data_IF_263959737740
#
_entry.id   IF_263959737740
#
_cell.length_a   1.000
_cell.length_b   1.000
_cell.length_c   1.000
_cell.angle_alpha   90.00
_cell.angle_beta   90.00
_cell.angle_gamma   90.00
#
_symmetry.space_group_name_H-M   'P 1'
#
loop_
_entity.id
_entity.type
_entity.pdbx_description
1 polymer ?
2 non-polymer ?
3 non-polymer ?
4 water ?
#
# COMPACT_ATOMS: atom_id res chain seq x y z
N UNK A 1 -25.20 17.91 -19.97
CA UNK A 1 -24.90 16.73 -20.83
C UNK A 1 -23.40 16.69 -21.11
N UNK A 2 -22.80 15.49 -21.06
CA UNK A 2 -21.44 15.27 -21.52
C UNK A 2 -21.43 15.18 -23.04
N UNK A 3 -20.24 15.33 -23.62
CA UNK A 3 -20.09 15.37 -25.07
C UNK A 3 -20.35 13.98 -25.68
N UNK A 4 -20.62 13.95 -26.99
CA UNK A 4 -21.13 12.77 -27.68
C UNK A 4 -20.22 11.54 -27.58
N UNK A 5 -18.89 11.74 -27.54
CA UNK A 5 -17.99 10.61 -27.69
C UNK A 5 -17.41 10.19 -26.33
N UNK A 6 -18.17 10.44 -25.26
CA UNK A 6 -17.67 10.34 -23.90
C UNK A 6 -18.33 9.17 -23.16
N UNK A 7 -17.51 8.47 -22.38
CA UNK A 7 -17.93 7.37 -21.52
C UNK A 7 -17.72 7.74 -20.04
N UNK A 8 -18.80 7.69 -19.26
CA UNK A 8 -18.73 7.94 -17.83
C UNK A 8 -19.89 7.22 -17.14
N UNK A 9 -19.58 6.28 -16.24
CA UNK A 9 -20.66 5.56 -15.58
C UNK A 9 -21.08 6.32 -14.32
N UNK A 10 -22.37 6.34 -14.06
CA UNK A 10 -22.88 6.83 -12.79
C UNK A 10 -22.26 5.98 -11.67
N UNK A 11 -21.73 6.58 -10.58
CA UNK A 11 -20.94 5.84 -9.57
C UNK A 11 -21.77 4.79 -8.87
N UNK A 12 -21.20 3.60 -8.61
CA UNK A 12 -21.87 2.64 -7.76
C UNK A 12 -21.13 2.46 -6.43
N UNK A 13 -21.83 1.94 -5.43
CA UNK A 13 -21.21 1.75 -4.14
C UNK A 13 -20.86 0.26 -3.99
N UNK A 14 -19.57 -0.03 -3.72
CA UNK A 14 -19.09 -1.40 -3.60
C UNK A 14 -19.01 -1.81 -2.13
N UNK A 15 -18.85 -0.84 -1.24
CA UNK A 15 -18.89 -1.12 0.19
C UNK A 15 -19.60 0.07 0.82
N UNK A 16 -20.41 -0.20 1.85
CA UNK A 16 -21.23 0.79 2.54
C UNK A 16 -21.53 0.27 3.93
N UNK A 17 -21.90 1.12 4.91
CA UNK A 17 -22.27 0.65 6.24
C UNK A 17 -23.36 -0.41 6.24
N UNK A 18 -23.13 -1.43 7.08
CA UNK A 18 -23.94 -2.63 7.07
C UNK A 18 -23.38 -3.70 6.15
N UNK A 19 -22.77 -3.33 5.01
CA UNK A 19 -22.37 -4.39 4.09
C UNK A 19 -21.35 -5.28 4.80
N UNK A 20 -21.47 -6.62 4.65
CA UNK A 20 -20.68 -7.60 5.39
C UNK A 20 -20.66 -7.33 6.90
N UNK A 21 -21.71 -6.69 7.43
CA UNK A 21 -21.89 -6.46 8.87
C UNK A 21 -20.92 -5.39 9.40
N UNK A 22 -20.29 -4.61 8.52
CA UNK A 22 -19.32 -3.62 8.93
C UNK A 22 -19.98 -2.25 9.00
N UNK A 23 -19.66 -1.49 10.03
CA UNK A 23 -20.28 -0.19 10.24
C UNK A 23 -19.53 0.86 9.43
N UNK A 24 -18.28 0.54 9.03
CA UNK A 24 -17.38 1.51 8.43
C UNK A 24 -16.49 0.89 7.36
N UNK A 25 -16.07 1.73 6.39
CA UNK A 25 -15.19 1.31 5.31
C UNK A 25 -14.33 2.49 4.91
N UNK A 26 -13.04 2.24 4.58
CA UNK A 26 -12.17 3.28 4.02
C UNK A 26 -11.01 2.64 3.29
N UNK A 27 -10.25 3.47 2.57
CA UNK A 27 -8.96 3.09 2.00
C UNK A 27 -9.15 2.19 0.77
N UNK A 28 -9.65 2.76 -0.33
CA UNK A 28 -9.85 2.01 -1.58
C UNK A 28 -8.55 1.57 -2.24
N UNK A 29 -8.53 0.33 -2.73
CA UNK A 29 -7.45 -0.14 -3.59
C UNK A 29 -8.03 -0.95 -4.73
N UNK A 30 -7.42 -0.80 -5.92
CA UNK A 30 -7.98 -1.27 -7.18
C UNK A 30 -6.84 -1.72 -8.11
N UNK A 31 -6.91 -2.97 -8.58
CA UNK A 31 -5.90 -3.51 -9.49
C UNK A 31 -6.62 -4.36 -10.53
N UNK A 32 -6.10 -4.38 -11.76
CA UNK A 32 -6.57 -5.26 -12.83
C UNK A 32 -5.58 -6.40 -13.04
N UNK A 33 -6.11 -7.63 -13.12
CA UNK A 33 -5.29 -8.83 -13.34
C UNK A 33 -5.05 -9.05 -14.84
N UNK A 34 -4.10 -9.92 -15.16
CA UNK A 34 -3.86 -10.19 -16.56
C UNK A 34 -5.06 -10.92 -17.19
N UNK A 35 -5.91 -11.55 -16.37
CA UNK A 35 -7.09 -12.20 -16.88
C UNK A 35 -8.20 -11.16 -17.08
N UNK A 36 -7.88 -9.88 -16.86
CA UNK A 36 -8.85 -8.78 -17.00
C UNK A 36 -9.80 -8.59 -15.81
N UNK A 37 -9.61 -9.34 -14.71
CA UNK A 37 -10.39 -9.14 -13.50
C UNK A 37 -9.95 -7.86 -12.76
N UNK A 38 -10.95 -7.11 -12.28
CA UNK A 38 -10.72 -5.96 -11.43
C UNK A 38 -10.90 -6.42 -9.99
N UNK A 39 -9.92 -6.09 -9.14
CA UNK A 39 -9.98 -6.38 -7.71
C UNK A 39 -10.12 -5.05 -6.96
N UNK A 40 -11.07 -4.99 -6.05
CA UNK A 40 -11.26 -3.81 -5.22
C UNK A 40 -11.15 -4.25 -3.77
N UNK A 41 -10.07 -3.86 -3.08
CA UNK A 41 -9.89 -4.26 -1.69
C UNK A 41 -10.04 -3.02 -0.84
N UNK A 42 -10.24 -3.22 0.47
CA UNK A 42 -10.76 -2.17 1.33
C UNK A 42 -10.53 -2.57 2.79
N UNK A 43 -10.46 -1.56 3.65
CA UNK A 43 -10.50 -1.73 5.10
C UNK A 43 -11.97 -1.93 5.49
N UNK A 44 -12.27 -3.15 5.91
CA UNK A 44 -13.54 -3.46 6.54
C UNK A 44 -13.41 -2.93 7.96
N UNK A 45 -13.63 -1.63 8.14
CA UNK A 45 -13.48 -1.04 9.47
C UNK A 45 -14.74 -1.26 10.31
N UNK A 46 -14.80 -2.40 11.02
CA UNK A 46 -16.03 -2.90 11.64
C UNK A 46 -16.71 -1.92 12.62
N UNK A 47 -15.95 -1.10 13.36
CA UNK A 47 -16.56 -0.27 14.38
C UNK A 47 -16.69 1.20 13.97
N UNK A 48 -16.64 1.52 12.68
CA UNK A 48 -16.67 2.91 12.22
C UNK A 48 -15.50 3.29 11.31
N UNK A 49 -15.46 4.54 10.84
CA UNK A 49 -14.48 5.06 9.88
C UNK A 49 -13.11 5.32 10.51
N UNK A 50 -13.01 5.33 11.86
CA UNK A 50 -11.82 5.81 12.56
C UNK A 50 -10.64 4.85 12.35
N UNK A 51 -9.40 5.36 12.34
CA UNK A 51 -8.22 4.51 12.22
C UNK A 51 -8.02 3.73 13.53
N UNK A 52 -7.17 2.69 13.45
CA UNK A 52 -6.55 2.04 14.60
C UNK A 52 -5.96 3.09 15.54
N UNK A 53 -6.03 2.88 16.89
CA UNK A 53 -6.58 1.66 17.49
C UNK A 53 -8.07 1.70 17.84
N UNK A 54 -8.56 0.67 18.56
CA UNK A 54 -9.95 0.57 18.99
C UNK A 54 -10.87 0.39 17.78
N UNK A 55 -10.41 -0.46 16.85
CA UNK A 55 -11.17 -0.80 15.67
C UNK A 55 -10.85 -2.21 15.21
N UNK A 56 -11.91 -3.02 15.12
CA UNK A 56 -11.79 -4.32 14.48
C UNK A 56 -11.75 -4.09 12.96
N UNK A 57 -10.54 -4.00 12.39
CA UNK A 57 -10.43 -3.75 10.96
C UNK A 57 -9.89 -4.99 10.28
N UNK A 58 -10.57 -5.44 9.21
CA UNK A 58 -10.11 -6.56 8.41
C UNK A 58 -10.00 -6.13 6.96
N UNK A 59 -9.49 -7.02 6.10
CA UNK A 59 -9.32 -6.78 4.68
C UNK A 59 -10.50 -7.42 3.97
N UNK A 60 -11.16 -6.62 3.12
CA UNK A 60 -12.22 -7.08 2.24
C UNK A 60 -11.83 -6.88 0.77
N UNK A 61 -12.43 -7.71 -0.10
CA UNK A 61 -12.16 -7.60 -1.53
C UNK A 61 -13.39 -8.05 -2.31
N UNK A 62 -13.56 -7.42 -3.49
CA UNK A 62 -14.55 -7.76 -4.49
C UNK A 62 -13.83 -7.94 -5.82
N UNK A 63 -14.32 -8.91 -6.62
CA UNK A 63 -13.82 -9.17 -7.96
C UNK A 63 -14.89 -8.84 -8.99
N UNK A 64 -14.48 -8.23 -10.12
CA UNK A 64 -15.32 -8.14 -11.30
C UNK A 64 -14.58 -8.72 -12.50
N UNK A 65 -14.99 -9.92 -12.94
CA UNK A 65 -14.41 -10.59 -14.10
C UNK A 65 -14.77 -9.88 -15.42
N UNK A 66 -13.94 -10.01 -16.45
CA UNK A 66 -14.17 -9.25 -17.68
C UNK A 66 -15.56 -9.59 -18.22
N UNK A 67 -16.25 -8.57 -18.76
CA UNK A 67 -17.65 -8.69 -19.15
C UNK A 67 -18.37 -9.60 -18.13
N UNK A 68 -18.24 -9.27 -16.85
CA UNK A 68 -18.99 -9.89 -15.77
C UNK A 68 -19.52 -8.79 -14.85
N UNK A 69 -20.12 -9.17 -13.73
CA UNK A 69 -20.58 -8.18 -12.75
C UNK A 69 -19.76 -8.29 -11.46
N UNK A 70 -19.85 -7.25 -10.62
CA UNK A 70 -19.23 -7.23 -9.31
C UNK A 70 -19.73 -8.42 -8.49
N UNK A 71 -18.83 -9.33 -8.13
CA UNK A 71 -19.25 -10.45 -7.30
C UNK A 71 -19.34 -9.99 -5.84
N UNK A 72 -19.80 -10.88 -4.98
CA UNK A 72 -19.99 -10.50 -3.60
C UNK A 72 -18.65 -10.32 -2.91
N UNK A 73 -18.61 -9.39 -1.93
CA UNK A 73 -17.43 -9.17 -1.12
C UNK A 73 -17.16 -10.29 -0.10
N UNK A 74 -15.87 -10.57 0.12
CA UNK A 74 -15.38 -11.51 1.11
C UNK A 74 -14.39 -10.75 2.00
N UNK A 75 -14.38 -11.05 3.30
CA UNK A 75 -13.25 -10.75 4.15
C UNK A 75 -12.13 -11.77 3.92
N UNK A 76 -10.93 -11.35 3.46
CA UNK A 76 -9.90 -12.32 3.09
C UNK A 76 -8.76 -12.39 4.11
N UNK A 77 -8.79 -11.52 5.13
CA UNK A 77 -7.79 -11.47 6.18
C UNK A 77 -8.43 -10.87 7.43
N UNK A 78 -8.46 -11.68 8.48
CA UNK A 78 -9.20 -11.39 9.70
C UNK A 78 -8.29 -11.64 10.90
N UNK A 79 -8.23 -10.70 11.83
CA UNK A 79 -7.33 -10.88 12.97
C UNK A 79 -8.18 -10.89 14.23
N UNK A 80 -7.69 -11.53 15.31
CA UNK A 80 -8.42 -11.62 16.58
C UNK A 80 -8.81 -10.24 17.08
N UNK A 81 -9.99 -10.15 17.71
CA UNK A 81 -10.34 -8.99 18.52
C UNK A 81 -10.32 -7.71 17.71
N UNK A 82 -9.83 -6.63 18.31
CA UNK A 82 -9.68 -5.38 17.60
C UNK A 82 -8.24 -5.19 17.11
N UNK A 83 -7.54 -6.28 16.80
CA UNK A 83 -6.27 -6.17 16.11
C UNK A 83 -6.58 -5.72 14.67
N UNK A 84 -5.85 -4.72 14.16
CA UNK A 84 -6.18 -4.09 12.89
C UNK A 84 -5.29 -4.55 11.75
N UNK A 85 -5.91 -4.74 10.58
CA UNK A 85 -5.24 -4.75 9.29
C UNK A 85 -5.78 -3.59 8.50
N UNK A 86 -4.89 -2.64 8.18
CA UNK A 86 -5.29 -1.32 7.73
C UNK A 86 -4.39 -0.95 6.55
N UNK A 87 -4.98 -0.36 5.50
CA UNK A 87 -4.27 0.21 4.35
C UNK A 87 -3.70 -0.89 3.44
N UNK A 88 -4.45 -1.25 2.39
CA UNK A 88 -4.05 -2.36 1.53
C UNK A 88 -3.44 -1.84 0.23
N UNK A 89 -2.60 -2.70 -0.38
CA UNK A 89 -1.99 -2.41 -1.67
C UNK A 89 -2.00 -3.69 -2.51
N UNK A 90 -2.49 -3.59 -3.76
CA UNK A 90 -2.63 -4.74 -4.63
C UNK A 90 -1.54 -4.68 -5.70
N UNK A 91 -1.04 -5.85 -6.11
CA UNK A 91 -0.12 -5.91 -7.24
C UNK A 91 -0.28 -7.21 -7.99
N UNK A 92 -0.57 -7.07 -9.28
CA UNK A 92 -0.61 -8.18 -10.21
C UNK A 92 0.78 -8.36 -10.79
N UNK A 93 1.32 -9.58 -10.69
CA UNK A 93 2.66 -9.87 -11.17
C UNK A 93 2.75 -11.26 -11.81
N UNK A 94 3.68 -11.39 -12.77
CA UNK A 94 3.86 -12.63 -13.49
C UNK A 94 5.30 -13.12 -13.37
N UNK A 95 5.50 -14.43 -13.57
CA UNK A 95 6.78 -15.14 -13.55
C UNK A 95 6.68 -16.20 -14.65
N UNK A 96 7.72 -16.32 -15.50
CA UNK A 96 7.78 -17.37 -16.52
C UNK A 96 8.22 -18.69 -15.86
N UNK A 97 7.29 -19.66 -15.70
CA UNK A 97 7.53 -20.87 -14.92
C UNK A 97 8.22 -21.93 -15.79
N UNK A 98 7.43 -22.70 -16.56
CA UNK A 98 7.99 -23.51 -17.64
C UNK A 98 8.33 -22.58 -18.81
N UNK A 99 7.42 -22.52 -19.79
CA UNK A 99 7.35 -21.46 -20.78
C UNK A 99 6.03 -20.70 -20.66
N UNK A 100 5.24 -21.14 -19.66
CA UNK A 100 3.99 -20.54 -19.25
C UNK A 100 4.28 -19.35 -18.31
N UNK A 101 3.72 -18.18 -18.65
CA UNK A 101 3.65 -17.01 -17.81
C UNK A 101 2.64 -17.30 -16.69
N UNK A 102 3.11 -17.50 -15.44
CA UNK A 102 2.20 -17.64 -14.30
C UNK A 102 2.07 -16.31 -13.54
N UNK A 103 0.81 -16.02 -13.16
CA UNK A 103 0.39 -14.78 -12.53
C UNK A 103 0.01 -15.00 -11.06
N UNK A 104 0.54 -14.12 -10.21
CA UNK A 104 0.25 -14.13 -8.80
C UNK A 104 -0.20 -12.73 -8.39
N UNK A 105 -1.27 -12.66 -7.57
CA UNK A 105 -1.73 -11.38 -7.07
C UNK A 105 -1.23 -11.22 -5.63
N UNK A 106 -0.50 -10.13 -5.39
CA UNK A 106 0.01 -9.85 -4.05
C UNK A 106 -0.80 -8.72 -3.43
N UNK A 107 -1.08 -8.87 -2.12
CA UNK A 107 -1.62 -7.79 -1.30
C UNK A 107 -0.74 -7.58 -0.07
N UNK A 108 -0.41 -6.32 0.21
CA UNK A 108 0.23 -6.00 1.49
C UNK A 108 -0.68 -5.08 2.30
N UNK A 109 -0.57 -5.21 3.61
CA UNK A 109 -1.36 -4.38 4.50
C UNK A 109 -0.54 -4.17 5.78
N UNK A 110 -0.69 -2.98 6.38
CA UNK A 110 -0.17 -2.69 7.70
C UNK A 110 -1.01 -3.40 8.76
N UNK A 111 -0.34 -3.87 9.83
CA UNK A 111 -0.97 -4.70 10.84
C UNK A 111 -0.42 -4.32 12.21
N UNK A 112 -1.35 -4.16 13.17
CA UNK A 112 -1.11 -3.74 14.53
C UNK A 112 -1.85 -4.67 15.50
N UNK A 113 -1.26 -5.01 16.67
CA UNK A 113 -1.99 -5.71 17.72
C UNK A 113 -3.04 -4.81 18.37
N UNK A 114 -3.94 -5.40 19.14
CA UNK A 114 -4.98 -4.64 19.81
C UNK A 114 -4.32 -3.52 20.62
N UNK A 115 -4.90 -2.32 20.57
CA UNK A 115 -4.46 -1.19 21.39
C UNK A 115 -3.50 -0.29 20.62
N UNK A 116 -3.08 -0.70 19.41
CA UNK A 116 -2.01 0.05 18.78
C UNK A 116 -2.39 0.59 17.40
N UNK A 117 -1.85 1.76 17.07
CA UNK A 117 -1.99 2.34 15.75
C UNK A 117 -0.88 3.36 15.49
N UNK A 118 -0.99 4.08 14.37
CA UNK A 118 0.05 5.05 14.04
C UNK A 118 0.36 5.94 15.25
N UNK A 119 -0.64 6.55 15.92
CA UNK A 119 -0.37 7.54 16.95
C UNK A 119 0.41 7.06 18.16
N UNK A 120 0.31 5.77 18.52
CA UNK A 120 0.96 5.29 19.74
C UNK A 120 1.88 4.09 19.48
N UNK A 121 2.29 3.86 18.24
CA UNK A 121 3.12 2.68 17.95
C UNK A 121 4.44 2.77 18.71
N UNK A 122 4.94 1.60 19.11
CA UNK A 122 6.27 1.45 19.68
C UNK A 122 7.24 1.18 18.53
N UNK A 123 8.54 1.19 18.85
CA UNK A 123 9.55 0.96 17.82
C UNK A 123 9.89 -0.52 17.67
N UNK A 124 10.79 -0.82 16.72
CA UNK A 124 11.33 -2.15 16.61
C UNK A 124 10.63 -2.98 15.54
N UNK A 125 11.24 -4.14 15.23
CA UNK A 125 10.75 -5.04 14.21
C UNK A 125 9.71 -5.98 14.79
N UNK A 126 9.73 -6.14 16.12
CA UNK A 126 8.93 -7.17 16.76
C UNK A 126 9.68 -8.50 16.89
N UNK A 127 10.96 -8.55 16.46
CA UNK A 127 11.74 -9.79 16.49
C UNK A 127 13.07 -9.58 17.22
N UNK A 128 13.63 -10.67 17.78
CA UNK A 128 15.01 -10.71 18.26
C UNK A 128 15.80 -11.58 17.29
N UNK A 129 16.97 -11.08 16.83
CA UNK A 129 17.92 -11.86 16.03
C UNK A 129 18.84 -12.64 16.98
N UNK A 130 18.76 -13.98 16.99
CA UNK A 130 19.68 -14.81 17.78
C UNK A 130 20.41 -15.75 16.83
N UNK A 131 21.71 -15.51 16.68
CA UNK A 131 22.57 -16.31 15.81
C UNK A 131 21.93 -16.40 14.42
N UNK A 132 21.64 -15.23 13.81
CA UNK A 132 21.22 -15.18 12.42
C UNK A 132 19.70 -15.34 12.18
N UNK A 133 18.99 -16.02 13.10
CA UNK A 133 17.56 -16.24 13.02
C UNK A 133 16.77 -15.08 13.67
N UNK A 134 15.62 -14.73 13.07
CA UNK A 134 14.70 -13.74 13.61
C UNK A 134 13.62 -14.45 14.42
N UNK A 135 13.39 -14.05 15.67
CA UNK A 135 12.38 -14.71 16.49
C UNK A 135 11.33 -13.71 17.01
N UNK A 136 10.06 -14.09 16.96
CA UNK A 136 8.95 -13.25 17.38
C UNK A 136 9.04 -12.99 18.88
N UNK A 137 9.05 -11.72 19.26
CA UNK A 137 9.16 -11.36 20.67
C UNK A 137 7.77 -11.40 21.30
N UNK A 138 7.72 -11.88 22.55
CA UNK A 138 6.54 -11.71 23.38
C UNK A 138 6.94 -10.98 24.65
N UNK A 139 6.02 -10.22 25.23
CA UNK A 139 6.32 -9.52 26.46
C UNK A 139 5.29 -9.88 27.52
N UNK A 140 5.73 -10.06 28.76
CA UNK A 140 4.78 -10.23 29.85
C UNK A 140 4.43 -8.85 30.41
N UNK A 141 3.53 -8.81 31.39
CA UNK A 141 3.03 -7.55 31.88
C UNK A 141 4.08 -6.78 32.69
N UNK A 142 5.16 -7.44 33.09
CA UNK A 142 6.26 -6.83 33.84
C UNK A 142 7.39 -6.49 32.87
N UNK A 143 7.10 -6.62 31.58
CA UNK A 143 7.94 -6.13 30.50
C UNK A 143 9.21 -6.97 30.31
N UNK A 144 9.20 -8.21 30.79
CA UNK A 144 10.23 -9.16 30.41
C UNK A 144 10.04 -9.64 28.96
N UNK A 145 11.08 -10.25 28.43
CA UNK A 145 11.12 -10.58 27.01
C UNK A 145 11.12 -12.09 26.84
N UNK A 146 10.40 -12.57 25.83
CA UNK A 146 10.40 -13.97 25.48
C UNK A 146 10.50 -14.03 23.96
N UNK A 147 10.94 -15.17 23.45
CA UNK A 147 10.99 -15.35 22.01
C UNK A 147 10.26 -16.63 21.67
N UNK A 148 9.74 -16.66 20.44
CA UNK A 148 9.05 -17.82 19.92
C UNK A 148 10.04 -18.51 18.98
N UNK A 149 10.21 -19.84 19.15
CA UNK A 149 11.25 -20.51 18.38
C UNK A 149 10.70 -21.76 17.70
N UNK A 150 11.54 -22.79 17.68
CA UNK A 150 11.23 -24.12 17.14
C UNK A 150 9.87 -24.55 17.66
N UNK A 151 8.94 -24.79 16.72
CA UNK A 151 7.65 -25.42 16.94
C UNK A 151 6.75 -24.54 17.82
N UNK A 152 7.08 -23.24 17.91
CA UNK A 152 6.27 -22.31 18.67
C UNK A 152 6.56 -22.39 20.17
N UNK A 153 7.67 -23.04 20.53
CA UNK A 153 8.07 -23.07 21.93
C UNK A 153 8.57 -21.67 22.30
N UNK A 154 8.03 -21.16 23.42
CA UNK A 154 8.32 -19.82 23.94
C UNK A 154 9.49 -19.93 24.91
N UNK A 155 10.64 -19.33 24.56
CA UNK A 155 11.79 -19.31 25.46
C UNK A 155 11.78 -18.00 26.25
N UNK A 156 12.31 -18.04 27.48
CA UNK A 156 12.41 -16.82 28.28
C UNK A 156 13.70 -16.07 27.96
N UNK A 157 14.01 -15.05 28.76
CA UNK A 157 15.17 -14.23 28.43
C UNK A 157 16.46 -14.94 28.81
N UNK A 158 16.41 -15.79 29.86
CA UNK A 158 17.54 -16.58 30.32
C UNK A 158 17.89 -17.61 29.25
N UNK A 159 17.00 -17.84 28.26
CA UNK A 159 17.27 -18.76 27.17
C UNK A 159 16.65 -20.16 27.32
N UNK A 160 15.74 -20.35 28.30
CA UNK A 160 15.21 -21.68 28.60
C UNK A 160 13.72 -21.74 28.25
N UNK A 161 13.22 -22.98 28.14
CA UNK A 161 11.85 -23.23 27.70
C UNK A 161 10.88 -22.87 28.79
N UNK A 162 9.76 -22.27 28.38
CA UNK A 162 8.63 -22.00 29.24
C UNK A 162 7.59 -23.08 28.97
N UNK A 163 6.41 -22.93 29.56
CA UNK A 163 5.42 -23.97 29.37
C UNK A 163 4.35 -23.45 28.42
N UNK A 164 4.80 -22.58 27.47
CA UNK A 164 3.93 -21.84 26.55
C UNK A 164 4.28 -22.20 25.12
N UNK A 165 3.25 -22.32 24.27
CA UNK A 165 3.42 -22.43 22.83
C UNK A 165 2.61 -21.34 22.13
N UNK A 166 3.16 -20.77 21.06
CA UNK A 166 2.38 -19.89 20.21
C UNK A 166 2.20 -20.54 18.85
N UNK A 167 0.92 -20.75 18.49
CA UNK A 167 0.49 -21.20 17.17
C UNK A 167 0.72 -20.05 16.18
N UNK A 168 0.71 -20.34 14.88
CA UNK A 168 0.90 -19.33 13.84
C UNK A 168 -0.08 -18.17 13.97
N UNK A 169 -1.32 -18.48 14.33
CA UNK A 169 -2.35 -17.47 14.44
C UNK A 169 -2.22 -16.64 15.73
N UNK A 170 -1.07 -16.75 16.43
CA UNK A 170 -0.79 -16.01 17.65
C UNK A 170 -1.58 -16.53 18.86
N UNK A 171 -2.11 -17.77 18.77
CA UNK A 171 -2.80 -18.42 19.89
C UNK A 171 -1.76 -18.94 20.88
N UNK A 172 -2.04 -18.77 22.17
CA UNK A 172 -1.16 -19.20 23.23
C UNK A 172 -1.69 -20.43 23.94
N UNK A 173 -0.92 -21.53 23.91
CA UNK A 173 -1.31 -22.73 24.64
C UNK A 173 -0.37 -23.03 25.81
N UNK A 174 -0.97 -23.17 26.99
CA UNK A 174 -0.25 -23.59 28.19
C UNK A 174 -0.95 -24.82 28.76
N UNK A 175 -0.19 -25.90 28.96
CA UNK A 175 -0.67 -27.16 29.51
C UNK A 175 -2.04 -27.48 28.91
N UNK A 176 -2.10 -27.65 27.58
CA UNK A 176 -3.28 -28.22 26.96
C UNK A 176 -4.29 -27.18 26.52
N UNK A 177 -4.58 -26.17 27.35
CA UNK A 177 -5.65 -25.24 27.03
C UNK A 177 -5.09 -23.95 26.38
N UNK A 178 -5.96 -23.29 25.59
CA UNK A 178 -5.68 -21.99 25.02
C UNK A 178 -5.84 -20.91 26.10
N UNK A 179 -4.75 -20.23 26.46
CA UNK A 179 -4.76 -19.29 27.57
C UNK A 179 -4.82 -17.83 27.09
N UNK A 180 -4.79 -17.61 25.76
CA UNK A 180 -5.01 -16.30 25.17
C UNK A 180 -4.48 -16.19 23.73
N UNK A 181 -4.42 -14.95 23.20
CA UNK A 181 -3.88 -14.64 21.88
C UNK A 181 -2.94 -13.42 21.95
N UNK A 182 -1.73 -13.60 21.38
CA UNK A 182 -0.64 -12.63 21.48
C UNK A 182 -1.00 -11.24 20.95
N UNK A 183 -2.06 -11.12 20.15
CA UNK A 183 -2.44 -9.85 19.55
C UNK A 183 -3.53 -9.17 20.37
N UNK A 184 -4.03 -9.86 21.41
CA UNK A 184 -5.13 -9.32 22.21
C UNK A 184 -4.55 -8.64 23.44
N UNK A 185 -5.11 -7.48 23.80
CA UNK A 185 -4.43 -6.69 24.81
C UNK A 185 -4.66 -7.25 26.21
N UNK A 186 -5.30 -8.41 26.29
CA UNK A 186 -5.56 -9.02 27.59
C UNK A 186 -4.79 -10.33 27.71
N UNK A 187 -3.90 -10.61 26.77
CA UNK A 187 -3.15 -11.85 26.77
C UNK A 187 -2.05 -11.83 27.81
N UNK A 188 -1.77 -13.00 28.44
CA UNK A 188 -0.65 -13.12 29.37
C UNK A 188 0.71 -12.85 28.75
N UNK A 189 0.86 -13.17 27.46
CA UNK A 189 2.05 -12.75 26.72
C UNK A 189 1.62 -12.00 25.45
N UNK A 190 2.25 -10.85 25.17
CA UNK A 190 1.77 -10.01 24.09
C UNK A 190 2.86 -9.78 23.03
N UNK A 191 2.42 -9.68 21.78
CA UNK A 191 3.28 -9.14 20.74
C UNK A 191 3.64 -7.69 21.06
N UNK A 192 4.80 -7.24 20.57
CA UNK A 192 5.23 -5.86 20.71
C UNK A 192 4.23 -4.95 19.99
N UNK A 193 3.79 -3.90 20.68
CA UNK A 193 2.83 -2.96 20.12
C UNK A 193 3.42 -2.12 18.99
N UNK A 194 3.75 -2.75 17.85
CA UNK A 194 4.43 -2.03 16.77
C UNK A 194 3.83 -2.39 15.42
N UNK A 195 4.06 -1.53 14.42
CA UNK A 195 3.56 -1.71 13.07
C UNK A 195 4.31 -2.84 12.35
N UNK A 196 3.55 -3.68 11.65
CA UNK A 196 4.10 -4.68 10.75
C UNK A 196 3.48 -4.47 9.38
N UNK A 197 4.21 -4.89 8.34
CA UNK A 197 3.60 -5.12 7.04
C UNK A 197 3.43 -6.61 6.84
N UNK A 198 2.21 -7.04 6.53
CA UNK A 198 1.93 -8.45 6.30
C UNK A 198 1.57 -8.58 4.83
N UNK A 199 1.84 -9.76 4.26
CA UNK A 199 1.51 -9.94 2.87
C UNK A 199 0.70 -11.21 2.70
N UNK A 200 -0.28 -11.16 1.80
CA UNK A 200 -0.96 -12.38 1.37
C UNK A 200 -0.91 -12.42 -0.16
N UNK A 201 -1.01 -13.62 -0.76
CA UNK A 201 -1.03 -13.69 -2.20
C UNK A 201 -2.14 -14.63 -2.65
N UNK A 202 -2.45 -14.50 -3.94
CA UNK A 202 -3.53 -15.21 -4.59
C UNK A 202 -3.06 -15.72 -5.95
N UNK A 203 -3.21 -17.03 -6.13
CA UNK A 203 -2.78 -17.75 -7.32
C UNK A 203 -3.94 -18.03 -8.26
N UNK A 204 -5.18 -17.77 -7.81
CA UNK A 204 -6.36 -18.13 -8.56
C UNK A 204 -7.15 -16.86 -8.92
N UNK A 205 -6.45 -15.82 -9.37
CA UNK A 205 -7.09 -14.61 -9.87
C UNK A 205 -7.96 -13.94 -8.81
N UNK A 206 -7.57 -14.04 -7.54
CA UNK A 206 -8.27 -13.30 -6.50
C UNK A 206 -9.32 -14.12 -5.76
N UNK A 207 -9.61 -15.33 -6.24
CA UNK A 207 -10.64 -16.17 -5.64
C UNK A 207 -10.24 -16.51 -4.20
N UNK A 208 -8.99 -16.95 -3.99
CA UNK A 208 -8.55 -17.30 -2.65
C UNK A 208 -7.13 -16.80 -2.37
N UNK A 209 -6.82 -16.68 -1.06
CA UNK A 209 -5.63 -16.00 -0.58
C UNK A 209 -4.85 -16.85 0.43
N UNK A 210 -3.52 -16.66 0.47
CA UNK A 210 -2.64 -17.34 1.42
C UNK A 210 -2.90 -16.85 2.85
N UNK A 211 -2.21 -17.48 3.81
CA UNK A 211 -2.15 -16.95 5.17
C UNK A 211 -1.17 -15.79 5.17
N UNK A 212 -1.30 -14.80 6.09
CA UNK A 212 -0.39 -13.65 6.10
C UNK A 212 1.05 -14.04 6.44
N UNK A 213 1.99 -13.48 5.69
CA UNK A 213 3.39 -13.56 6.05
C UNK A 213 3.84 -12.19 6.59
N UNK A 214 4.36 -12.16 7.83
CA UNK A 214 4.96 -10.95 8.36
C UNK A 214 6.20 -10.61 7.53
N UNK A 215 6.27 -9.39 7.01
CA UNK A 215 7.44 -8.98 6.24
C UNK A 215 8.44 -8.20 7.08
N UNK A 216 8.13 -7.97 8.36
CA UNK A 216 8.97 -7.18 9.25
C UNK A 216 10.38 -7.75 9.40
N UNK A 217 10.57 -9.09 9.55
CA UNK A 217 11.84 -9.63 10.06
C UNK A 217 12.99 -9.52 9.04
N UNK A 218 13.97 -8.69 9.35
CA UNK A 218 15.05 -8.45 8.41
C UNK A 218 14.72 -7.29 7.48
N UNK A 219 13.57 -6.64 7.67
CA UNK A 219 13.21 -5.60 6.72
C UNK A 219 13.02 -4.28 7.46
N UNK A 220 12.09 -4.25 8.41
CA UNK A 220 11.83 -3.06 9.21
C UNK A 220 13.04 -2.95 10.12
N UNK A 221 13.61 -1.75 10.22
CA UNK A 221 14.79 -1.46 11.03
C UNK A 221 14.37 -1.23 12.48
N UNK A 222 15.25 -1.58 13.42
CA UNK A 222 14.88 -1.51 14.82
C UNK A 222 14.58 -0.07 15.22
N UNK A 223 15.05 0.91 14.45
CA UNK A 223 14.83 2.28 14.84
C UNK A 223 13.50 2.83 14.33
N UNK A 224 12.82 2.08 13.45
CA UNK A 224 11.57 2.56 12.90
C UNK A 224 10.45 2.33 13.91
N UNK A 225 9.49 3.26 13.93
CA UNK A 225 8.29 3.09 14.73
C UNK A 225 7.15 2.69 13.80
N UNK A 226 6.63 3.65 13.04
CA UNK A 226 5.64 3.28 12.06
C UNK A 226 6.36 2.65 10.86
N UNK A 227 5.73 1.66 10.25
CA UNK A 227 6.26 0.96 9.10
C UNK A 227 5.07 0.33 8.41
N UNK A 228 4.71 0.83 7.22
CA UNK A 228 3.35 0.57 6.78
C UNK A 228 3.19 0.67 5.26
N UNK A 229 2.20 -0.07 4.78
CA UNK A 229 1.76 -0.04 3.39
C UNK A 229 1.31 1.36 3.02
N UNK A 230 1.74 1.83 1.84
CA UNK A 230 1.17 3.04 1.25
C UNK A 230 0.00 2.57 0.39
N UNK A 231 -1.27 2.82 0.77
CA UNK A 231 -2.39 2.09 0.17
C UNK A 231 -2.59 2.55 -1.28
N UNK A 232 -3.06 1.61 -2.11
CA UNK A 232 -3.19 1.78 -3.55
C UNK A 232 -2.71 0.50 -4.22
N UNK A 233 -1.66 0.64 -5.08
CA UNK A 233 -1.07 -0.50 -5.75
C UNK A 233 0.47 -0.46 -5.69
N UNK A 234 1.05 -1.65 -5.90
CA UNK A 234 2.45 -1.85 -6.27
C UNK A 234 2.58 -2.08 -7.78
N UNK A 235 3.80 -2.24 -8.29
CA UNK A 235 3.99 -2.51 -9.70
C UNK A 235 5.13 -3.51 -9.83
N UNK A 236 5.16 -4.23 -10.97
CA UNK A 236 6.26 -5.08 -11.36
C UNK A 236 6.97 -4.32 -12.48
N UNK A 237 8.28 -4.12 -12.36
CA UNK A 237 9.01 -3.38 -13.38
C UNK A 237 8.96 -4.13 -14.72
N UNK A 238 8.55 -3.39 -15.76
CA UNK A 238 8.28 -3.96 -17.06
C UNK A 238 9.60 -4.13 -17.81
N UNK A 239 10.43 -3.09 -17.84
CA UNK A 239 11.68 -3.17 -18.59
C UNK A 239 12.87 -2.49 -17.92
N UNK A 240 14.04 -2.62 -18.56
CA UNK A 240 15.30 -2.14 -18.01
C UNK A 240 15.99 -3.24 -17.19
N UNK A 241 17.10 -2.86 -16.54
CA UNK A 241 17.98 -3.76 -15.82
C UNK A 241 17.24 -4.51 -14.70
N UNK A 242 16.18 -3.91 -14.14
CA UNK A 242 15.47 -4.48 -13.01
C UNK A 242 14.10 -5.02 -13.41
N UNK A 243 13.87 -5.32 -14.70
CA UNK A 243 12.67 -6.01 -15.14
C UNK A 243 12.35 -7.16 -14.16
N UNK A 244 11.06 -7.35 -13.86
CA UNK A 244 10.60 -8.47 -13.05
C UNK A 244 10.52 -8.14 -11.56
N UNK A 245 11.20 -7.06 -11.13
CA UNK A 245 11.24 -6.67 -9.73
C UNK A 245 9.85 -6.25 -9.24
N UNK A 246 9.49 -6.71 -8.03
CA UNK A 246 8.24 -6.27 -7.40
C UNK A 246 8.49 -5.01 -6.60
N UNK A 247 7.65 -3.98 -6.80
CA UNK A 247 7.84 -2.69 -6.13
C UNK A 247 6.56 -2.31 -5.37
N UNK A 248 6.64 -2.35 -4.03
CA UNK A 248 5.55 -1.95 -3.15
C UNK A 248 5.90 -0.67 -2.39
N UNK A 249 5.26 0.48 -2.70
CA UNK A 249 5.40 1.70 -1.89
C UNK A 249 4.99 1.55 -0.43
N UNK A 250 5.79 2.14 0.48
CA UNK A 250 5.54 2.07 1.91
C UNK A 250 5.96 3.43 2.47
N UNK A 251 5.63 3.70 3.74
CA UNK A 251 6.33 4.76 4.45
C UNK A 251 6.58 4.33 5.90
N UNK A 252 7.42 5.10 6.62
CA UNK A 252 7.77 4.75 8.00
C UNK A 252 8.13 5.99 8.79
N UNK A 253 8.27 5.82 10.11
CA UNK A 253 8.74 6.91 10.97
C UNK A 253 9.98 6.49 11.75
N UNK A 254 10.84 7.49 12.02
CA UNK A 254 12.03 7.29 12.84
C UNK A 254 11.70 7.60 14.31
N UNK A 255 12.74 7.67 15.12
CA UNK A 255 12.59 7.86 16.55
C UNK A 255 12.03 9.24 16.81
N UNK A 256 12.09 10.15 15.84
CA UNK A 256 11.53 11.47 16.07
C UNK A 256 10.16 11.59 15.41
N UNK A 257 9.59 10.45 14.98
CA UNK A 257 8.23 10.42 14.46
C UNK A 257 8.15 11.15 13.12
N UNK A 258 9.29 11.28 12.45
CA UNK A 258 9.36 11.92 11.14
C UNK A 258 9.08 10.87 10.07
N UNK A 259 8.26 11.23 9.07
CA UNK A 259 7.70 10.29 8.12
C UNK A 259 8.47 10.38 6.81
N UNK A 260 8.95 9.24 6.33
CA UNK A 260 9.67 9.12 5.06
C UNK A 260 9.04 8.05 4.16
N UNK A 261 8.81 8.41 2.90
CA UNK A 261 8.39 7.48 1.85
C UNK A 261 9.55 6.54 1.47
N UNK A 262 9.24 5.35 0.95
CA UNK A 262 10.22 4.44 0.34
C UNK A 262 9.50 3.32 -0.40
N UNK A 263 10.25 2.38 -1.00
CA UNK A 263 9.60 1.19 -1.55
C UNK A 263 10.29 -0.05 -0.99
N UNK A 264 9.54 -1.13 -0.83
CA UNK A 264 10.13 -2.44 -0.60
C UNK A 264 10.04 -3.19 -1.91
N UNK A 265 11.09 -3.97 -2.24
CA UNK A 265 11.17 -4.62 -3.54
C UNK A 265 11.67 -6.06 -3.43
N UNK A 266 11.25 -6.90 -4.36
CA UNK A 266 11.67 -8.28 -4.41
C UNK A 266 12.09 -8.65 -5.85
N UNK A 267 13.25 -9.33 -5.96
CA UNK A 267 13.75 -9.81 -7.25
C UNK A 267 13.55 -11.31 -7.36
N UNK A 268 12.90 -11.94 -6.39
CA UNK A 268 12.72 -13.39 -6.49
C UNK A 268 11.23 -13.69 -6.40
N UNK A 269 10.42 -12.80 -7.01
CA UNK A 269 8.97 -12.94 -7.15
C UNK A 269 8.28 -13.07 -5.78
N UNK A 270 8.66 -12.21 -4.81
CA UNK A 270 7.99 -12.13 -3.53
C UNK A 270 8.52 -13.10 -2.46
N UNK A 271 9.54 -13.88 -2.79
CA UNK A 271 10.18 -14.78 -1.85
C UNK A 271 10.83 -13.99 -0.69
N UNK A 272 11.67 -13.00 -1.02
CA UNK A 272 12.30 -12.14 -0.01
C UNK A 272 12.18 -10.68 -0.40
N UNK A 273 12.37 -9.78 0.57
CA UNK A 273 12.18 -8.36 0.30
C UNK A 273 13.36 -7.57 0.82
N UNK A 274 13.55 -6.39 0.24
CA UNK A 274 14.63 -5.50 0.65
C UNK A 274 14.03 -4.09 0.75
N UNK A 275 14.65 -3.25 1.59
CA UNK A 275 14.18 -1.88 1.81
C UNK A 275 15.04 -0.90 1.03
N UNK A 276 14.40 -0.05 0.23
CA UNK A 276 15.18 0.96 -0.47
C UNK A 276 15.36 2.16 0.44
N UNK A 277 16.22 3.09 0.04
CA UNK A 277 16.33 4.32 0.80
C UNK A 277 15.07 5.14 0.53
N UNK A 278 14.75 6.04 1.47
CA UNK A 278 13.75 7.07 1.26
C UNK A 278 14.32 8.14 0.33
N UNK A 279 13.52 8.79 -0.52
CA UNK A 279 13.94 10.05 -1.16
C UNK A 279 14.44 11.07 -0.14
N UNK A 280 14.13 10.84 1.14
CA UNK A 280 14.61 11.64 2.24
C UNK A 280 16.11 11.40 2.44
N UNK A 281 16.60 10.21 2.04
CA UNK A 281 18.02 9.90 2.24
C UNK A 281 18.88 10.53 1.13
N UNK A 282 19.76 11.43 1.56
CA UNK A 282 20.83 12.01 0.77
C UNK A 282 22.11 11.92 1.61
N UNK A 283 23.21 12.51 1.09
CA UNK A 283 24.47 12.55 1.80
C UNK A 283 24.40 13.61 2.91
N UNK A 284 23.56 14.64 2.68
CA UNK A 284 23.18 15.64 3.68
C UNK A 284 22.29 15.06 4.77
N UNK A 285 21.31 14.23 4.40
CA UNK A 285 20.21 13.99 5.33
C UNK A 285 20.00 12.48 5.42
N UNK A 286 19.83 11.98 6.64
CA UNK A 286 19.47 10.58 6.82
C UNK A 286 18.07 10.42 7.40
N UNK A 287 17.28 9.53 6.80
CA UNK A 287 15.89 9.38 7.18
C UNK A 287 15.78 8.71 8.55
N UNK A 288 16.89 8.13 9.01
CA UNK A 288 16.94 7.59 10.35
C UNK A 288 16.88 8.73 11.37
N UNK A 289 17.56 9.85 11.08
CA UNK A 289 17.88 10.79 12.13
C UNK A 289 17.19 12.14 11.89
N UNK A 290 16.68 12.35 10.67
CA UNK A 290 16.04 13.61 10.30
C UNK A 290 14.97 13.97 11.34
N UNK A 291 14.80 15.27 11.60
CA UNK A 291 13.80 15.66 12.60
C UNK A 291 13.14 16.98 12.25
N UNK A 292 13.35 17.50 11.03
CA UNK A 292 12.75 18.74 10.57
C UNK A 292 12.75 18.74 9.03
N UNK A 293 11.90 19.59 8.43
CA UNK A 293 11.73 19.66 6.99
C UNK A 293 10.50 18.90 6.52
N UNK A 294 10.28 18.94 5.19
CA UNK A 294 9.16 18.34 4.49
C UNK A 294 9.11 16.83 4.73
N UNK A 295 8.04 16.35 5.35
CA UNK A 295 7.87 14.91 5.50
C UNK A 295 7.23 14.36 4.23
N UNK A 296 7.64 13.12 3.89
CA UNK A 296 7.11 12.43 2.73
C UNK A 296 6.44 11.16 3.24
N UNK A 297 5.14 11.01 2.95
CA UNK A 297 4.36 9.97 3.62
C UNK A 297 3.88 8.94 2.61
N UNK A 298 2.55 8.82 2.46
CA UNK A 298 1.97 7.92 1.47
C UNK A 298 2.41 8.34 0.07
N UNK A 299 2.50 7.31 -0.79
CA UNK A 299 3.12 7.45 -2.10
C UNK A 299 2.71 6.28 -3.00
N UNK A 300 2.77 6.52 -4.31
CA UNK A 300 2.51 5.54 -5.35
C UNK A 300 3.57 5.70 -6.46
N UNK A 301 3.80 4.64 -7.24
CA UNK A 301 4.96 4.59 -8.11
C UNK A 301 4.54 4.29 -9.56
N UNK A 302 5.20 4.98 -10.51
CA UNK A 302 5.09 4.64 -11.93
C UNK A 302 6.46 4.43 -12.57
N UNK A 303 6.48 3.65 -13.66
CA UNK A 303 7.70 3.33 -14.41
C UNK A 303 7.75 4.16 -15.70
N UNK A 304 8.90 4.76 -15.99
CA UNK A 304 9.09 5.47 -17.26
C UNK A 304 9.47 4.46 -18.35
N UNK A 305 9.49 4.84 -19.65
CA UNK A 305 9.73 3.88 -20.73
C UNK A 305 10.96 2.98 -20.60
N UNK A 306 12.08 3.51 -20.06
CA UNK A 306 13.32 2.74 -19.96
C UNK A 306 13.42 1.99 -18.64
N UNK A 307 12.38 2.14 -17.80
CA UNK A 307 12.22 1.43 -16.53
C UNK A 307 12.49 2.30 -15.30
N UNK A 308 12.85 3.55 -15.53
CA UNK A 308 13.17 4.44 -14.42
C UNK A 308 11.89 4.72 -13.62
N UNK A 309 12.02 4.83 -12.28
CA UNK A 309 10.88 4.90 -11.36
C UNK A 309 10.62 6.33 -10.94
N UNK A 310 9.32 6.63 -10.77
CA UNK A 310 8.84 7.91 -10.30
C UNK A 310 7.86 7.66 -9.16
N UNK A 311 8.20 8.21 -7.99
CA UNK A 311 7.44 8.01 -6.77
C UNK A 311 6.82 9.34 -6.41
N UNK A 312 5.47 9.35 -6.43
CA UNK A 312 4.65 10.52 -6.13
C UNK A 312 4.18 10.39 -4.69
N UNK A 313 4.30 11.47 -3.91
CA UNK A 313 4.28 11.39 -2.45
C UNK A 313 3.40 12.50 -1.85
N UNK A 314 2.45 12.06 -1.01
CA UNK A 314 1.79 12.94 -0.07
C UNK A 314 2.87 13.56 0.83
N UNK A 315 2.70 14.83 1.21
CA UNK A 315 3.77 15.51 1.93
C UNK A 315 3.25 16.75 2.68
N UNK A 316 4.13 17.39 3.44
CA UNK A 316 3.70 18.46 4.33
C UNK A 316 3.69 19.80 3.58
N UNK A 317 4.18 19.79 2.33
CA UNK A 317 4.25 21.01 1.55
C UNK A 317 2.92 21.26 0.83
N UNK A 318 2.89 22.22 -0.10
CA UNK A 318 1.62 22.56 -0.72
C UNK A 318 1.37 21.72 -1.98
N UNK A 319 2.41 21.14 -2.60
CA UNK A 319 2.24 20.40 -3.87
C UNK A 319 2.90 19.01 -3.82
N UNK A 320 2.52 18.12 -4.75
CA UNK A 320 3.02 16.75 -4.80
C UNK A 320 4.53 16.72 -5.06
N UNK A 321 5.22 15.84 -4.33
CA UNK A 321 6.65 15.63 -4.48
C UNK A 321 6.88 14.39 -5.35
N UNK A 322 7.86 14.48 -6.25
CA UNK A 322 8.19 13.36 -7.12
C UNK A 322 9.67 13.02 -7.00
N UNK A 323 9.97 11.74 -6.81
CA UNK A 323 11.34 11.28 -6.67
C UNK A 323 11.63 10.37 -7.85
N UNK A 324 12.91 10.34 -8.26
CA UNK A 324 13.33 9.52 -9.40
C UNK A 324 14.38 8.51 -8.92
N UNK A 325 14.21 7.24 -9.33
CA UNK A 325 15.19 6.20 -9.06
C UNK A 325 15.73 5.63 -10.37
N UNK A 326 17.05 5.41 -10.40
CA UNK A 326 17.76 4.85 -11.55
C UNK A 326 18.10 3.40 -11.30
N UNK A 327 17.77 2.88 -10.12
CA UNK A 327 18.21 1.53 -9.76
C UNK A 327 17.05 0.73 -9.19
N UNK A 328 15.87 0.80 -9.84
CA UNK A 328 14.70 0.01 -9.45
C UNK A 328 14.24 0.25 -8.00
N UNK A 329 14.53 1.44 -7.47
CA UNK A 329 13.96 1.91 -6.21
C UNK A 329 14.89 1.75 -5.02
N UNK A 330 16.13 1.33 -5.31
CA UNK A 330 17.13 1.15 -4.28
C UNK A 330 17.51 2.53 -3.73
N UNK A 331 17.54 3.55 -4.59
CA UNK A 331 17.95 4.88 -4.16
C UNK A 331 17.29 5.89 -5.08
N UNK A 332 17.19 7.13 -4.61
CA UNK A 332 16.50 8.16 -5.38
C UNK A 332 17.51 9.25 -5.72
N UNK A 333 17.30 9.93 -6.85
CA UNK A 333 18.03 11.14 -7.14
C UNK A 333 17.93 12.07 -5.93
N UNK A 334 18.97 12.87 -5.72
CA UNK A 334 19.09 13.72 -4.55
C UNK A 334 18.05 14.83 -4.57
N UNK A 335 17.42 15.01 -5.71
CA UNK A 335 16.60 16.19 -5.88
C UNK A 335 15.16 15.70 -5.94
N UNK A 336 14.33 16.29 -5.08
CA UNK A 336 12.96 15.80 -4.90
C UNK A 336 12.00 16.97 -5.04
N UNK A 337 11.64 17.34 -6.29
CA UNK A 337 10.84 18.55 -6.51
C UNK A 337 9.33 18.32 -6.35
N UNK A 338 8.62 19.43 -6.05
CA UNK A 338 7.19 19.59 -6.25
C UNK A 338 6.87 19.61 -7.74
N UNK A 339 5.64 19.19 -8.06
CA UNK A 339 5.00 19.49 -9.33
C UNK A 339 3.83 20.43 -9.04
N UNK A 340 3.93 21.69 -9.48
CA UNK A 340 2.95 22.65 -9.05
C UNK A 340 1.64 22.52 -9.82
N UNK A 341 1.55 21.52 -10.69
CA UNK A 341 0.25 21.13 -11.23
C UNK A 341 -0.52 20.22 -10.28
N UNK A 342 0.17 19.61 -9.31
CA UNK A 342 -0.45 18.56 -8.52
C UNK A 342 -0.63 19.03 -7.08
N UNK A 343 -1.56 19.99 -6.87
CA UNK A 343 -1.86 20.48 -5.54
C UNK A 343 -2.21 19.30 -4.63
N UNK A 344 -1.66 19.33 -3.40
CA UNK A 344 -1.64 18.17 -2.53
C UNK A 344 -2.18 18.59 -1.17
N UNK A 345 -3.45 18.28 -0.84
CA UNK A 345 -4.06 18.78 0.40
C UNK A 345 -3.75 17.94 1.65
N UNK A 346 -2.78 17.03 1.54
CA UNK A 346 -2.42 16.13 2.61
C UNK A 346 -3.40 14.96 2.63
N UNK A 347 -3.35 14.20 1.55
CA UNK A 347 -4.25 13.08 1.35
C UNK A 347 -3.52 12.06 0.48
N UNK A 348 -3.89 10.79 0.61
CA UNK A 348 -3.44 9.79 -0.33
C UNK A 348 -3.76 10.21 -1.78
N UNK A 349 -2.94 9.76 -2.73
CA UNK A 349 -3.15 10.02 -4.15
C UNK A 349 -2.91 8.71 -4.91
N UNK A 350 -3.35 8.68 -6.17
CA UNK A 350 -3.18 7.52 -7.04
C UNK A 350 -2.49 7.96 -8.32
N UNK A 351 -1.46 7.22 -8.72
CA UNK A 351 -0.82 7.45 -10.00
C UNK A 351 -0.54 6.08 -10.66
N UNK A 352 -0.80 5.99 -11.99
CA UNK A 352 -0.66 4.74 -12.74
C UNK A 352 -0.10 4.96 -14.14
N UNK A 353 0.53 3.90 -14.61
CA UNK A 353 0.96 3.78 -16.00
C UNK A 353 -0.28 3.52 -16.84
N UNK A 354 -0.27 4.02 -18.08
CA UNK A 354 -1.31 3.72 -19.04
C UNK A 354 -0.69 2.98 -20.23
N UNK A 355 -1.28 1.84 -20.61
CA UNK A 355 -0.60 0.95 -21.54
C UNK A 355 -0.60 1.49 -22.98
N UNK A 356 -1.53 2.37 -23.34
CA UNK A 356 -1.60 2.86 -24.71
C UNK A 356 -1.05 4.28 -24.87
N UNK A 357 -0.80 4.69 -26.12
CA UNK A 357 -0.17 5.98 -26.38
C UNK A 357 -1.26 7.05 -26.42
N UNK A 358 -0.88 8.30 -26.12
CA UNK A 358 -1.86 9.37 -26.08
C UNK A 358 -1.20 10.57 -26.73
N UNK A 359 -1.69 10.96 -27.93
CA UNK A 359 -1.00 11.95 -28.74
C UNK A 359 0.43 11.49 -29.01
N UNK A 360 0.58 10.16 -29.21
CA UNK A 360 1.83 9.54 -29.63
C UNK A 360 2.91 9.56 -28.55
N UNK A 361 2.54 10.01 -27.35
CA UNK A 361 3.42 10.01 -26.18
C UNK A 361 2.96 8.91 -25.21
N UNK A 362 3.88 8.44 -24.37
CA UNK A 362 3.54 7.59 -23.24
C UNK A 362 2.99 8.46 -22.11
N UNK A 363 2.17 7.84 -21.25
CA UNK A 363 1.31 8.58 -20.34
C UNK A 363 1.09 7.86 -19.00
N UNK A 364 0.84 8.67 -17.97
CA UNK A 364 0.43 8.22 -16.66
C UNK A 364 -0.92 8.87 -16.36
N UNK A 365 -1.70 8.24 -15.48
CA UNK A 365 -2.92 8.85 -14.98
C UNK A 365 -2.76 9.10 -13.48
N UNK A 366 -3.21 10.28 -13.03
CA UNK A 366 -3.09 10.67 -11.63
C UNK A 366 -4.47 11.02 -11.10
N UNK A 367 -4.77 10.70 -9.83
CA UNK A 367 -5.97 11.28 -9.24
C UNK A 367 -5.76 11.66 -7.79
N UNK A 368 -6.41 12.77 -7.38
CA UNK A 368 -6.37 13.20 -6.00
C UNK A 368 -7.41 14.31 -5.81
N UNK A 369 -7.59 14.83 -4.57
CA UNK A 369 -8.41 16.03 -4.38
C UNK A 369 -7.54 17.22 -4.78
N UNK A 370 -7.88 17.86 -5.90
CA UNK A 370 -7.11 19.00 -6.36
C UNK A 370 -7.61 20.28 -5.68
N UNK A 371 -7.18 20.52 -4.43
CA UNK A 371 -7.65 21.64 -3.63
C UNK A 371 -6.80 21.79 -2.37
N UNK A 372 -7.12 22.80 -1.55
CA UNK A 372 -6.49 22.99 -0.25
C UNK A 372 -6.98 21.94 0.76
N UNK A 373 -8.01 21.17 0.34
CA UNK A 373 -8.77 20.29 1.20
C UNK A 373 -9.27 19.11 0.38
N UNK A 374 -9.91 18.14 1.05
CA UNK A 374 -10.35 16.91 0.39
C UNK A 374 -11.67 17.13 -0.38
N UNK A 375 -11.59 18.02 -1.38
CA UNK A 375 -12.67 18.30 -2.31
C UNK A 375 -12.10 18.25 -3.73
N UNK A 376 -12.97 18.17 -4.72
CA UNK A 376 -12.60 18.39 -6.10
C UNK A 376 -11.73 17.24 -6.59
N UNK A 377 -12.24 16.02 -6.48
CA UNK A 377 -11.56 14.89 -7.07
C UNK A 377 -11.30 15.13 -8.55
N UNK A 378 -10.03 15.04 -8.95
CA UNK A 378 -9.68 15.34 -10.33
C UNK A 378 -8.73 14.28 -10.85
N UNK A 379 -9.02 13.79 -12.06
CA UNK A 379 -8.17 12.86 -12.75
C UNK A 379 -7.41 13.60 -13.83
N UNK A 380 -6.08 13.46 -13.84
CA UNK A 380 -5.20 14.14 -14.77
C UNK A 380 -4.51 13.12 -15.66
N UNK A 381 -4.18 13.58 -16.86
CA UNK A 381 -3.40 12.79 -17.79
C UNK A 381 -2.06 13.49 -18.02
N UNK A 382 -0.98 12.72 -17.83
CA UNK A 382 0.37 13.22 -18.00
C UNK A 382 1.07 12.51 -19.15
N UNK A 383 1.53 13.32 -20.10
CA UNK A 383 2.34 12.85 -21.23
C UNK A 383 3.80 12.93 -20.82
N UNK A 384 4.55 11.86 -21.13
CA UNK A 384 5.96 11.78 -20.79
C UNK A 384 6.81 12.26 -21.96
N UNK A 385 7.64 13.29 -21.70
CA UNK A 385 8.64 13.73 -22.65
C UNK A 385 10.05 13.56 -22.06
N UNK A 386 10.97 12.99 -22.85
CA UNK A 386 12.41 13.07 -22.60
C UNK A 386 12.86 14.52 -22.84
N UNK A 387 13.78 15.02 -22.01
CA UNK A 387 14.31 16.35 -22.22
C UNK A 387 15.70 16.48 -21.61
N UNK A 388 16.66 15.80 -22.25
CA UNK A 388 18.05 15.82 -21.79
C UNK A 388 18.46 14.45 -21.28
N UNK A 389 19.63 14.42 -20.63
CA UNK A 389 20.04 13.25 -19.87
C UNK A 389 20.62 13.73 -18.54
N UNK A 390 20.98 12.74 -17.73
CA UNK A 390 21.68 12.96 -16.48
C UNK A 390 23.15 12.63 -16.71
N UNK A 391 24.04 13.35 -15.96
CA UNK A 391 25.49 13.18 -16.01
C UNK A 391 25.82 11.70 -16.11
N UNK A 392 24.79 10.89 -15.86
CA UNK A 392 24.93 9.49 -15.49
C UNK A 392 24.42 8.59 -16.62
N UNK A 393 24.07 9.19 -17.75
CA UNK A 393 23.74 8.42 -18.94
C UNK A 393 22.24 8.29 -19.19
N UNK A 394 21.43 8.42 -18.12
CA UNK A 394 20.02 8.06 -18.23
C UNK A 394 19.16 9.27 -18.61
N UNK A 395 18.04 9.03 -19.35
CA UNK A 395 17.17 10.11 -19.82
C UNK A 395 16.52 10.95 -18.71
N UNK A 396 16.13 12.18 -19.05
CA UNK A 396 15.54 13.09 -18.08
C UNK A 396 14.07 13.31 -18.47
N UNK A 397 13.13 12.55 -17.89
CA UNK A 397 11.70 12.57 -18.22
C UNK A 397 10.94 13.68 -17.48
N UNK A 398 10.01 14.34 -18.19
CA UNK A 398 9.20 15.43 -17.64
C UNK A 398 7.72 15.18 -17.93
N UNK A 399 6.86 15.85 -17.15
CA UNK A 399 5.42 15.57 -17.25
C UNK A 399 4.67 16.74 -17.88
N UNK A 400 3.98 16.44 -18.98
CA UNK A 400 3.00 17.34 -19.54
C UNK A 400 1.59 16.92 -19.08
N UNK A 401 0.96 17.81 -18.32
CA UNK A 401 -0.37 17.54 -17.80
C UNK A 401 -1.43 18.12 -18.73
N UNK A 402 -1.88 17.33 -19.71
CA UNK A 402 -2.72 17.86 -20.78
C UNK A 402 -4.18 17.90 -20.36
N UNK A 403 -4.67 16.81 -19.76
CA UNK A 403 -6.03 16.76 -19.26
C UNK A 403 -6.02 16.84 -17.74
N UNK A 404 -7.03 17.54 -17.23
CA UNK A 404 -7.27 17.65 -15.81
C UNK A 404 -8.78 17.75 -15.59
N UNK A 405 -9.46 16.63 -15.29
CA UNK A 405 -10.92 16.57 -15.26
C UNK A 405 -11.44 16.37 -13.83
N UNK A 406 -12.37 17.22 -13.37
CA UNK A 406 -13.09 16.99 -12.13
C UNK A 406 -14.06 15.83 -12.29
N UNK A 407 -13.95 14.80 -11.44
CA UNK A 407 -14.85 13.66 -11.49
C UNK A 407 -15.74 13.66 -10.25
N UNK A 408 -15.44 14.55 -9.31
CA UNK A 408 -16.17 14.60 -8.06
C UNK A 408 -16.00 15.99 -7.43
N UNK A 409 -16.93 16.93 -7.68
CA UNK A 409 -16.74 18.32 -7.24
C UNK A 409 -16.70 18.52 -5.72
N UNK A 410 -17.39 17.64 -4.96
CA UNK A 410 -17.43 17.91 -3.53
C UNK A 410 -16.36 17.13 -2.78
N UNK A 411 -16.76 16.47 -1.68
CA UNK A 411 -15.85 15.64 -0.91
C UNK A 411 -15.16 14.63 -1.81
N UNK A 412 -13.83 14.49 -1.65
CA UNK A 412 -13.09 13.42 -2.30
C UNK A 412 -11.85 13.18 -1.46
N UNK A 413 -11.57 11.92 -1.13
CA UNK A 413 -10.40 11.62 -0.33
C UNK A 413 -9.52 10.59 -1.04
N UNK A 414 -9.31 9.44 -0.40
CA UNK A 414 -8.46 8.40 -0.95
C UNK A 414 -9.10 7.86 -2.22
N UNK A 415 -8.26 7.62 -3.25
CA UNK A 415 -8.72 6.99 -4.47
C UNK A 415 -7.64 6.06 -5.01
N UNK A 416 -8.01 5.28 -6.03
CA UNK A 416 -7.08 4.39 -6.70
C UNK A 416 -7.61 4.12 -8.11
N UNK A 417 -6.74 4.39 -9.09
CA UNK A 417 -7.05 4.20 -10.50
C UNK A 417 -6.68 2.78 -10.90
N UNK A 418 -7.27 2.31 -12.00
CA UNK A 418 -6.76 1.11 -12.63
C UNK A 418 -7.17 1.15 -14.10
N UNK A 419 -6.34 0.55 -14.94
CA UNK A 419 -6.64 0.52 -16.36
C UNK A 419 -7.44 -0.74 -16.63
N UNK A 420 -8.58 -0.59 -17.31
CA UNK A 420 -9.44 -1.71 -17.62
C UNK A 420 -8.95 -2.44 -18.87
N UNK A 421 -9.35 -3.72 -19.08
CA UNK A 421 -8.84 -4.48 -20.22
C UNK A 421 -9.15 -3.74 -21.54
N UNK A 422 -10.29 -3.05 -21.57
CA UNK A 422 -10.81 -2.43 -22.78
C UNK A 422 -10.14 -1.09 -23.03
N UNK A 423 -9.25 -0.67 -22.14
CA UNK A 423 -8.47 0.53 -22.39
C UNK A 423 -9.02 1.73 -21.64
N UNK A 424 -10.19 1.55 -21.01
CA UNK A 424 -10.75 2.54 -20.11
C UNK A 424 -10.10 2.48 -18.71
N UNK A 425 -10.52 3.43 -17.85
CA UNK A 425 -9.99 3.59 -16.52
C UNK A 425 -11.12 3.36 -15.52
N UNK A 426 -10.80 2.62 -14.44
CA UNK A 426 -11.65 2.58 -13.26
C UNK A 426 -11.11 3.50 -12.17
N UNK A 427 -12.00 3.99 -11.31
CA UNK A 427 -11.61 4.77 -10.15
C UNK A 427 -12.45 4.33 -8.95
N UNK A 428 -11.77 4.00 -7.84
CA UNK A 428 -12.39 3.52 -6.61
C UNK A 428 -12.06 4.54 -5.53
N UNK A 429 -13.06 5.28 -5.02
CA UNK A 429 -12.75 6.50 -4.30
C UNK A 429 -13.65 6.69 -3.10
N UNK A 430 -13.15 7.50 -2.16
CA UNK A 430 -13.87 7.99 -1.01
C UNK A 430 -14.42 9.39 -1.34
N UNK A 431 -15.57 9.70 -0.79
CA UNK A 431 -16.09 11.06 -0.88
C UNK A 431 -17.57 11.11 -1.20
N UNK A 432 -18.16 9.95 -1.56
CA UNK A 432 -19.59 9.88 -1.83
C UNK A 432 -20.41 10.04 -0.55
N UNK A 433 -19.71 10.11 0.60
CA UNK A 433 -20.33 10.37 1.90
C UNK A 433 -20.84 9.07 2.53
N UNK A 434 -20.98 9.10 3.88
CA UNK A 434 -21.70 8.08 4.66
C UNK A 434 -21.02 6.70 4.61
N UNK A 435 -19.67 6.67 4.51
CA UNK A 435 -18.92 5.43 4.56
C UNK A 435 -18.98 4.65 3.25
N UNK A 436 -19.39 5.34 2.18
CA UNK A 436 -19.72 4.63 0.97
C UNK A 436 -18.51 4.69 0.04
N UNK A 437 -18.04 3.51 -0.39
CA UNK A 437 -16.90 3.45 -1.27
C UNK A 437 -17.39 3.28 -2.71
N UNK A 438 -17.09 4.28 -3.54
CA UNK A 438 -17.68 4.43 -4.86
C UNK A 438 -16.73 3.94 -5.94
N UNK A 439 -17.29 3.27 -6.95
CA UNK A 439 -16.54 2.87 -8.13
C UNK A 439 -17.22 3.45 -9.36
N UNK A 440 -16.43 4.06 -10.26
CA UNK A 440 -16.90 4.61 -11.53
C UNK A 440 -15.89 4.26 -12.62
N UNK A 441 -16.36 4.24 -13.89
CA UNK A 441 -15.56 3.97 -15.07
C UNK A 441 -15.72 5.15 -16.04
N UNK A 442 -14.70 5.38 -16.85
CA UNK A 442 -14.76 6.43 -17.85
C UNK A 442 -13.67 6.14 -18.90
N UNK A 443 -13.67 6.91 -19.99
CA UNK A 443 -12.71 6.74 -21.08
C UNK A 443 -11.84 7.98 -21.16
N UNK A 444 -10.92 8.00 -22.11
CA UNK A 444 -9.98 9.10 -22.24
C UNK A 444 -10.72 10.36 -22.67
N UNK A 445 -11.81 10.19 -23.44
CA UNK A 445 -12.55 11.34 -23.94
C UNK A 445 -13.17 12.11 -22.78
N UNK A 446 -13.64 11.35 -21.79
CA UNK A 446 -14.22 11.94 -20.60
C UNK A 446 -13.21 12.92 -20.01
N UNK A 447 -11.91 12.57 -20.09
CA UNK A 447 -10.89 13.40 -19.46
C UNK A 447 -10.55 14.62 -20.31
N UNK A 448 -10.68 14.53 -21.65
CA UNK A 448 -10.48 15.64 -22.60
C UNK A 448 -11.50 16.75 -22.37
N UNK A 449 -12.72 16.40 -21.95
CA UNK A 449 -13.84 17.34 -21.86
C UNK A 449 -13.57 18.48 -20.86
N UNK A 450 -13.81 19.72 -21.32
CA UNK A 450 -13.70 20.89 -20.44
C UNK A 450 -15.09 21.28 -19.94
N UNK A 451 -15.41 20.91 -18.69
CA UNK A 451 -16.65 21.22 -17.98
C UNK A 451 -17.66 21.99 -18.85
X LIG B 1 -9.03 18.28 5.55
X LIG B 1 -8.55 18.68 4.28
X LIG B 1 -10.37 17.74 5.30
X LIG B 1 -10.95 18.48 4.24
X LIG C 1 -1.88 10.70 11.16
X LIG C 1 -1.11 11.63 10.27
X LIG C 1 -3.34 5.44 10.50
X LIG C 1 -2.88 4.76 9.25
X LIG C 1 -0.18 9.72 9.08
X LIG C 1 -1.23 9.30 8.07
X LIG C 1 -2.06 8.09 8.52
X LIG C 1 -3.17 5.35 8.08
X LIG C 1 -4.02 6.53 7.93
X LIG C 1 -5.12 6.37 6.88
X LIG C 1 -3.23 7.81 7.59
X LIG C 1 -6.10 7.54 6.94
X LIG C 1 -5.55 8.86 7.51
X LIG C 1 -6.10 10.11 6.81
X LIG C 1 -1.17 12.82 10.36
X LIG C 1 -0.27 11.13 9.32
X LIG C 1 -2.26 3.70 9.30
X LIG C 1 -2.49 8.28 9.88
X LIG C 1 -0.69 9.06 6.75
X LIG C 1 -5.75 5.09 6.98
X LIG C 1 -4.10 8.97 7.58
X LIG C 1 -5.42 11.03 6.68
X LIG C 1 -7.19 10.15 6.46
X LIG C 1 -6.04 9.08 8.79
#
# INVERSE_FOLDING_TARGET
SHMDDVYKTQPVELFYPGYLESRGYRIPALETTKKGTVLASIDVRNNGDHDAPNNNIDVGIRRKEVNGEWEEGKVILDYPGKSAAIDTSLMSATIEENGIEKERIFLIVTHFPEGYGFPNTEGGSGYKEIDGKYYFILKDAQNNEYTVREDGIVYNSEGNETDYVMKNDKTLIQNGEEVGNALLSNSPLKAVGTAHIEMIYSDDDGNTWSEPEDLNPGLKKEWMKFFGTAPGKGIQIKNGEHKGRLVFPIYYTNQNNFQSSAVIYSDDFGETWKLGESPIDTASVSSETVSSGTQLTECQVVEMPNGQLKLFMRNTGSYTRIATSFDGGATWHDEVPEDTSLREPYCQLSVINYSGKINGKDAIIFSNPDASSRVNGSVKVGLINENGTYDNGEPRYEFDWIYNKTVKPGSFAYSCLTELPDGNLGLFYEGEGAGRMAYTEFDLNYLKFNA
EDO C1 O1 C2 O2
5N6 CAF CAG C11 C10 C9 C8 C7 N5 C5 C4 C6 C3 C2 C1 OBJ O9 O10 O7 O8 O4 O6 O1B O1A O2
#
